data_IF_974578072850
#
_entry.id   IF_974578072850
#
_cell.length_a   1.000
_cell.length_b   1.000
_cell.length_c   1.000
_cell.angle_alpha   90.00
_cell.angle_beta   90.00
_cell.angle_gamma   90.00
#
_symmetry.space_group_name_H-M   'P 1'
#
loop_
_entity.id
_entity.type
_entity.pdbx_description
1 polymer ?
#
# COMPACT_ATOMS: atom_id res chain seq x y z
N UNK A 1 15.40 -6.55 -24.40
CA UNK A 1 15.22 -5.62 -23.53
C UNK A 1 14.65 -6.48 -22.13
N UNK A 2 15.39 -7.22 -21.43
CA UNK A 2 14.85 -8.06 -20.19
C UNK A 2 14.76 -6.54 -18.80
N UNK A 3 13.79 -6.50 -18.08
CA UNK A 3 13.85 -6.29 -17.34
C UNK A 3 14.33 -6.99 -15.87
N UNK A 4 15.11 -6.39 -15.08
CA UNK A 4 15.84 -7.07 -13.88
C UNK A 4 14.34 -7.04 -12.79
N UNK A 5 13.81 -7.98 -12.15
CA UNK A 5 12.92 -8.36 -11.27
C UNK A 5 13.49 -7.74 -10.11
N UNK A 6 12.64 -6.20 -9.59
CA UNK A 6 13.02 -6.10 -8.63
C UNK A 6 12.54 -7.47 -7.47
N UNK A 7 13.64 -7.43 -6.52
CA UNK A 7 14.01 -9.26 -5.64
C UNK A 7 12.92 -9.20 -4.83
N UNK A 8 12.51 -7.76 -4.03
CA UNK A 8 11.44 -7.82 -3.11
C UNK A 8 10.08 -7.30 -3.65
N UNK A 9 9.58 -6.86 -4.73
CA UNK A 9 8.65 -6.83 -5.42
C UNK A 9 7.36 -7.89 -5.94
N UNK A 10 6.15 -7.90 -5.59
CA UNK A 10 5.71 -8.91 -6.56
C UNK A 10 4.07 -8.50 -6.83
N UNK A 11 4.19 -9.16 -7.81
CA UNK A 11 2.68 -8.42 -8.62
C UNK A 11 1.43 -9.71 -8.32
N UNK A 12 0.30 -9.65 -7.99
CA UNK A 12 -0.63 -10.33 -7.32
C UNK A 12 -1.96 -9.98 -7.89
N UNK A 13 -2.37 -11.27 -8.33
CA UNK A 13 -3.72 -10.89 -9.65
C UNK A 13 -4.73 -12.27 -8.97
N UNK A 14 -5.84 -11.25 -8.49
CA UNK A 14 -7.25 -12.46 -7.63
C UNK A 14 -8.00 -12.60 -8.48
N UNK A 15 -8.59 -13.71 -8.31
CA UNK A 15 -9.62 -14.16 -8.85
C UNK A 15 -11.34 -14.46 -7.84
N UNK A 16 -11.88 -14.38 -7.73
CA UNK A 16 -12.70 -12.60 -8.55
C UNK A 16 -11.47 -11.82 -7.87
N UNK A 17 -12.00 -10.60 -8.98
CA UNK A 17 -11.36 -9.42 -8.36
C UNK A 17 -11.62 -8.42 -6.92
N UNK A 18 -11.37 -7.97 -6.19
CA UNK A 18 -11.56 -7.39 -4.93
C UNK A 18 -12.31 -6.26 -4.94
N UNK A 19 -13.74 -6.42 -4.28
CA UNK A 19 -14.56 -5.49 -5.10
C UNK A 19 -14.71 -4.57 -3.89
N UNK A 20 -13.99 -5.04 -2.25
CA UNK A 20 -14.15 -3.92 -1.06
C UNK A 20 -12.73 -3.79 -0.60
N UNK A 21 -12.91 -2.75 0.31
CA UNK A 21 -11.42 -2.77 1.21
C UNK A 21 -11.23 -4.08 2.43
N UNK A 22 -12.10 -4.79 2.60
CA UNK A 22 -12.28 -5.56 3.40
C UNK A 22 -11.23 -7.14 2.99
N UNK A 23 -11.82 -7.28 1.57
CA UNK A 23 -11.35 -8.49 0.83
C UNK A 23 -9.96 -7.87 0.68
N UNK A 24 -9.42 -6.60 0.39
CA UNK A 24 -8.04 -6.10 0.14
C UNK A 24 -7.01 -6.76 1.31
N UNK A 25 -7.78 -5.72 2.60
CA UNK A 25 -7.06 -6.91 3.96
C UNK A 25 -7.14 -7.75 4.18
N UNK A 26 -7.61 -8.46 3.59
CA UNK A 26 -7.43 -10.48 3.64
C UNK A 26 -6.50 -10.80 3.41
N UNK A 27 -6.01 -10.05 1.60
CA UNK A 27 -4.81 -10.23 0.60
C UNK A 27 -3.77 -9.84 1.70
N UNK A 28 -3.76 -8.57 2.03
CA UNK A 28 -2.70 -8.06 2.68
C UNK A 28 -1.82 -8.78 4.07
N UNK A 29 -3.46 -9.64 5.22
CA UNK A 29 -2.83 -10.22 6.01
C UNK A 29 -2.15 -11.10 6.00
N UNK A 30 -2.56 -12.06 4.96
CA UNK A 30 -2.05 -13.17 4.38
C UNK A 30 -0.70 -12.95 3.41
N UNK A 31 -0.69 -12.25 3.05
CA UNK A 31 0.95 -11.79 2.25
C UNK A 31 1.90 -11.73 3.90
N UNK A 32 1.66 -10.76 5.23
CA UNK A 32 1.99 -10.13 5.86
C UNK A 32 3.09 -11.58 6.61
N UNK A 33 1.81 -13.04 6.41
CA UNK A 33 2.78 -14.03 7.25
C UNK A 33 4.22 -14.22 6.38
N UNK A 34 4.00 -13.87 5.47
CA UNK A 34 5.75 -14.21 4.51
C UNK A 34 6.79 -13.26 4.96
N UNK A 35 6.44 -12.11 5.33
CA UNK A 35 7.26 -11.57 5.79
C UNK A 35 6.59 -9.75 6.31
N UNK A 36 7.33 -8.64 6.38
CA UNK A 36 6.71 -7.37 6.20
C UNK A 36 6.89 -6.83 5.09
N UNK A 37 5.11 -6.24 4.73
CA UNK A 37 4.43 -5.75 3.87
C UNK A 37 5.30 -4.01 3.64
N UNK A 38 5.97 -3.36 2.59
CA UNK A 38 6.37 -1.68 3.27
C UNK A 38 5.14 -0.91 2.58
N UNK A 39 4.51 -1.67 1.42
CA UNK A 39 3.94 -1.11 -0.02
C UNK A 39 2.88 -1.96 0.14
N UNK A 40 1.76 -1.85 -0.29
CA UNK A 40 0.59 -2.34 -0.53
C UNK A 40 -0.16 -1.52 -1.28
N UNK A 41 -0.59 -1.94 -2.87
CA UNK A 41 -1.03 -0.58 -3.68
C UNK A 41 -1.77 -1.37 -4.83
N UNK A 42 -3.20 -0.76 -4.72
CA UNK A 42 -3.98 -1.82 -5.69
C UNK A 42 -3.81 -0.50 -6.85
N UNK A 43 -3.78 -0.79 -8.36
CA UNK A 43 -3.52 -0.40 -9.04
C UNK A 43 -4.89 0.06 -10.54
N UNK A 44 -5.89 -0.20 -9.60
CA UNK A 44 -7.43 -0.19 -9.83
C UNK A 44 -7.35 1.74 -9.62
N UNK A 45 -7.06 2.36 -8.59
CA UNK A 45 -7.11 3.36 -8.74
C UNK A 45 -5.73 4.24 -8.71
N UNK A 46 -5.21 3.69 -9.78
CA UNK A 46 -4.11 4.72 -10.29
C UNK A 46 -4.53 5.19 -11.41
N UNK A 47 -4.49 6.83 -11.51
CA UNK A 47 -4.86 7.87 -12.36
C UNK A 47 -4.12 7.87 -13.77
N UNK A 48 -2.45 6.86 -13.28
CA UNK A 48 -1.88 6.79 -14.54
C UNK A 48 -2.29 5.10 -15.26
N UNK A 49 -3.01 4.55 -14.82
CA UNK A 49 -2.98 3.46 -15.21
C UNK A 49 -3.68 3.18 -16.60
N UNK A 50 -3.68 2.82 -17.89
CA UNK A 50 -4.64 2.75 -19.17
C UNK A 50 -5.03 1.62 -19.12
N UNK A 51 -4.54 0.68 -18.57
CA UNK A 51 -5.17 -0.94 -18.75
C UNK A 51 -6.61 -1.13 -18.40
N UNK A 52 -6.62 -2.47 -19.28
CA UNK A 52 -7.99 -2.42 -19.29
C UNK A 52 -8.50 -3.18 -17.47
N UNK A 53 -9.64 -3.19 -16.73
CA UNK A 53 -10.57 -3.44 -15.70
C UNK A 53 -10.21 -4.60 -15.17
N UNK A 54 -9.95 -5.12 -15.99
CA UNK A 54 -9.73 -7.42 -16.01
C UNK A 54 -7.83 -7.14 -15.41
N UNK A 55 -7.44 -6.54 -16.13
CA UNK A 55 -5.97 -6.53 -15.16
C UNK A 55 -5.25 -5.26 -14.28
N UNK A 56 -6.43 -4.89 -13.67
CA UNK A 56 -6.32 -4.51 -12.14
C UNK A 56 -5.43 -5.04 -11.12
N UNK A 57 -4.52 -5.40 -11.18
CA UNK A 57 -3.48 -5.76 -10.51
C UNK A 57 -3.25 -5.07 -9.09
N UNK A 58 -2.63 -5.92 -8.09
CA UNK A 58 -2.27 -5.47 -6.94
C UNK A 58 -0.56 -5.33 -6.93
N UNK A 59 0.16 -4.63 -6.57
CA UNK A 59 1.01 -4.67 -6.61
C UNK A 59 1.79 -4.36 -4.41
N UNK A 60 2.38 -5.51 -4.46
CA UNK A 60 3.11 -5.41 -2.79
C UNK A 60 5.13 -5.32 -3.08
N UNK A 61 5.23 -4.59 -2.05
CA UNK A 61 6.70 -4.14 -1.86
C UNK A 61 7.39 -5.34 -0.04
N UNK A 62 8.01 -5.99 -0.40
CA UNK A 62 8.12 -6.48 0.79
C UNK A 62 9.59 -5.96 1.39
N UNK A 63 9.89 -5.79 2.97
CA UNK A 63 11.20 -5.55 3.28
C UNK A 63 12.37 -6.56 2.90
N UNK A 64 11.69 -7.22 2.71
CA UNK A 64 13.14 -8.52 2.60
C UNK A 64 12.75 -9.36 1.14
N UNK A 65 13.94 -9.56 0.19
CA UNK A 65 13.85 -10.49 -0.70
C UNK A 65 13.25 -11.77 -0.61
N UNK A 66 13.19 -12.22 0.44
CA UNK A 66 12.97 -13.48 0.97
C UNK A 66 11.82 -13.67 1.21
N UNK A 67 11.12 -12.93 1.78
CA UNK A 67 9.56 -12.51 1.51
C UNK A 67 8.94 -12.53 0.41
N UNK A 68 9.87 -11.98 -0.47
CA UNK A 68 8.59 -11.55 -1.57
C UNK A 68 8.88 -13.06 -2.36
N UNK A 69 10.01 -13.83 -2.54
CA UNK A 69 10.51 -15.33 -2.91
C UNK A 69 9.59 -16.22 -2.13
N UNK A 70 9.69 -16.50 -0.88
CA UNK A 70 8.69 -16.96 -0.44
C UNK A 70 6.71 -17.18 -0.53
N UNK A 71 6.36 -16.18 -0.68
CA UNK A 71 5.44 -15.55 -0.86
C UNK A 71 5.11 -15.64 -2.53
N UNK A 72 5.81 -15.74 -3.60
CA UNK A 72 6.13 -16.43 -5.18
C UNK A 72 5.77 -18.05 -4.99
N UNK A 73 6.68 -18.46 -3.98
CA UNK A 73 6.49 -19.88 -3.71
C UNK A 73 5.41 -20.62 -3.58
N UNK A 74 4.60 -20.24 -2.46
CA UNK A 74 3.23 -20.18 -1.75
C UNK A 74 2.56 -20.09 -2.82
N UNK A 75 2.40 -19.51 -4.06
CA UNK A 75 1.16 -19.54 -5.11
C UNK A 75 0.72 -20.55 -5.57
N UNK A 76 -0.39 -20.72 -5.55
CA UNK A 76 -1.24 -19.63 -5.43
C UNK A 76 -2.16 -19.69 -3.92
N UNK A 77 -2.14 -18.54 -3.75
CA UNK A 77 -2.56 -18.48 -2.02
C UNK A 77 -4.74 -18.71 -2.34
N UNK A 78 -4.83 -19.33 -1.21
CA UNK A 78 -6.74 -19.43 -1.17
C UNK A 78 -6.96 -18.73 -0.15
N UNK A 79 -7.72 -17.73 -0.27
CA UNK A 79 -8.38 -16.65 1.39
C UNK A 79 -9.67 -16.79 1.55
N UNK A 80 -9.87 -17.40 2.25
CA UNK A 80 -11.43 -17.54 2.65
C UNK A 80 -12.28 -16.33 2.82
N UNK A 81 -12.68 -15.68 1.65
CA UNK A 81 -13.82 -14.19 2.25
C UNK A 81 -14.98 -14.92 3.51
N UNK A 82 -14.84 -14.21 4.46
CA UNK A 82 -15.93 -14.21 5.79
C UNK A 82 -17.17 -13.39 5.65
N UNK A 83 -18.03 -13.99 5.13
CA UNK A 83 -19.36 -13.15 4.64
C UNK A 83 -19.78 -12.13 6.52
N UNK A 84 -19.55 -11.22 6.12
CA UNK A 84 -19.75 -10.74 7.74
C UNK A 84 -21.30 -10.65 7.72
N UNK A 85 -21.77 -12.07 8.36
CA UNK A 85 -22.79 -12.36 8.97
C UNK A 85 -22.64 -12.02 10.41
N UNK A 86 -22.91 -11.31 11.36
CA UNK A 86 -22.71 -11.04 12.56
C UNK A 86 -22.05 -12.20 13.56
N UNK A 87 -21.12 -12.23 14.05
CA UNK A 87 -20.78 -12.68 15.55
C UNK A 87 -20.19 -11.91 16.38
N UNK A 88 -20.34 -10.84 16.89
CA UNK A 88 -20.36 -9.97 18.02
C UNK A 88 -21.57 -11.00 19.07
N UNK A 89 -20.87 -12.24 19.70
CA UNK A 89 -21.20 -12.46 20.84
C UNK A 89 -20.25 -13.01 21.55
N UNK A 90 -19.69 -12.52 23.13
CA UNK A 90 -19.39 -12.32 23.82
C UNK A 90 -19.36 -14.18 24.34
N UNK A 91 -18.19 -14.26 24.86
CA UNK A 91 -17.81 -15.00 26.42
C UNK A 91 -19.00 -15.98 27.26
N UNK A 92 -18.64 -17.24 27.80
CA UNK A 92 -19.10 -17.61 29.18
C UNK A 92 -20.37 -18.64 29.39
N UNK A 93 -19.96 -19.86 29.37
CA UNK A 93 -20.63 -20.81 30.36
C UNK A 93 -21.86 -21.10 30.75
N UNK A 94 -21.90 -22.79 30.22
CA UNK A 94 -21.88 -24.20 31.18
C UNK A 94 -24.02 -24.21 31.35
N UNK A 95 -24.38 -25.39 31.21
CA UNK A 95 -24.93 -26.27 31.48
C UNK A 95 -26.40 -26.22 31.79
N UNK A 96 -26.99 -27.46 31.19
CA UNK A 96 -28.26 -27.68 31.01
C UNK A 96 -28.82 -29.24 30.43
N UNK A 97 -28.81 -30.40 31.14
CA UNK A 97 -28.96 -31.65 31.10
C UNK A 97 -30.64 -31.11 30.90
N UNK A 98 -31.50 -32.50 29.72
CA UNK A 98 -32.02 -33.84 30.22
C UNK A 98 -32.36 -34.62 28.92
N UNK A 99 -32.65 -35.66 29.16
CA UNK A 99 -33.08 -37.02 28.32
C UNK A 99 -34.08 -37.43 27.29
N UNK A 100 -34.29 -37.61 26.26
CA UNK A 100 -33.68 -39.10 25.64
C UNK A 100 -35.48 -39.74 25.12
N UNK A 101 -35.40 -40.85 24.98
CA UNK A 101 -35.64 -41.33 23.80
C UNK A 101 -37.07 -42.07 22.61
N UNK A 102 -36.57 -41.94 21.92
CA UNK A 102 -37.95 -42.83 20.45
C UNK A 102 -37.59 -43.33 19.64
N UNK A 103 -37.28 -44.49 18.95
CA UNK A 103 -37.50 -45.37 17.95
C UNK A 103 -37.86 -45.04 16.52
N UNK A 104 -37.92 -45.11 15.24
CA UNK A 104 -37.17 -46.50 14.58
C UNK A 104 -36.73 -46.21 13.40
N UNK A 105 -35.71 -48.04 13.05
CA UNK A 105 -34.97 -48.09 11.85
C UNK A 105 -35.97 -48.25 10.39
N UNK A 106 -35.50 -47.61 9.47
CA UNK A 106 -35.14 -48.19 7.92
C UNK A 106 -33.94 -47.63 7.43
N UNK A 107 -33.17 -48.57 6.93
CA UNK A 107 -32.29 -49.04 5.76
C UNK A 107 -33.08 -48.91 4.64
N UNK A 108 -33.00 -49.39 3.31
CA UNK A 108 -31.34 -49.24 2.80
C UNK A 108 -31.24 -48.42 1.59
N UNK A 109 -29.99 -49.06 0.97
CA UNK A 109 -29.33 -48.85 -0.18
C UNK A 109 -28.34 -47.41 -0.70
N UNK A 110 -27.06 -47.68 0.02
CA UNK A 110 -25.54 -47.61 -1.31
C UNK A 110 -26.37 -46.39 -2.53
N UNK A 111 -25.39 -45.41 -2.59
CA UNK A 111 -25.13 -44.76 -3.47
C UNK A 111 -23.72 -44.11 -3.41
N UNK A 112 -22.56 -44.80 -4.02
CA UNK A 112 -21.17 -43.97 -4.19
C UNK A 112 -21.89 -42.98 -4.84
N UNK A 113 -21.57 -41.87 -4.16
CA UNK A 113 -21.21 -40.30 -5.22
C UNK A 113 -20.25 -40.07 -4.25
N UNK A 114 -19.08 -39.51 -5.61
CA UNK A 114 -18.19 -38.52 -5.21
C UNK A 114 -17.68 -37.82 -4.16
N UNK A 115 -16.80 -37.53 -4.00
CA UNK A 115 -16.35 -36.20 -3.07
C UNK A 115 -16.84 -34.92 -3.24
N UNK A 116 -18.06 -34.55 -3.93
CA UNK A 116 -18.66 -33.21 -4.07
C UNK A 116 -17.90 -32.16 -3.01
N UNK A 117 -17.31 -30.99 -3.57
CA UNK A 117 -17.13 -29.89 -2.77
C UNK A 117 -18.03 -29.50 -2.01
N UNK A 118 -17.86 -29.57 -0.59
CA UNK A 118 -18.91 -28.53 0.08
C UNK A 118 -18.71 -27.12 -0.51
N UNK A 119 -20.16 -26.75 -0.10
CA UNK A 119 -20.32 -25.10 -0.40
C UNK A 119 -19.01 -24.70 0.25
N UNK A 120 -17.83 -24.28 0.08
CA UNK A 120 -17.17 -23.21 0.47
C UNK A 120 -17.50 -22.04 0.44
N UNK A 121 -17.51 -21.12 1.36
CA UNK A 121 -17.90 -19.66 1.09
C UNK A 121 -16.93 -19.14 0.64
N UNK A 122 -17.52 -17.59 -0.28
CA UNK A 122 -16.88 -16.85 -1.30
C UNK A 122 -15.59 -17.22 -1.12
N UNK A 123 -14.52 -17.44 -1.94
CA UNK A 123 -12.48 -17.59 -1.95
C UNK A 123 -12.35 -16.89 -2.61
N UNK A 124 -11.21 -15.84 -2.41
CA UNK A 124 -10.68 -15.58 -3.08
C UNK A 124 -8.53 -16.39 -3.29
N UNK A 125 -8.64 -16.55 -4.58
CA UNK A 125 -7.49 -16.86 -4.82
C UNK A 125 -6.36 -15.76 -5.85
N UNK A 126 -5.08 -15.87 -4.83
CA UNK A 126 -4.44 -15.03 -5.48
C UNK A 126 -2.84 -15.94 -5.87
N UNK A 127 -3.14 -15.06 -7.40
CA UNK A 127 -1.80 -15.30 -8.08
C UNK A 127 -0.59 -14.73 -8.11
N UNK A 128 0.91 -14.86 -7.81
CA UNK A 128 1.94 -14.27 -7.19
C UNK A 128 2.86 -14.21 -8.24
N UNK A 129 3.45 -13.28 -8.81
CA UNK A 129 4.50 -13.31 -10.08
C UNK A 129 5.05 -11.89 -9.37
N UNK A 130 6.39 -12.95 -9.48
CA UNK A 130 7.30 -11.71 -9.92
C UNK A 130 7.21 -10.25 -10.82
N UNK A 131 7.36 -8.85 -9.80
CA UNK A 131 6.78 -7.85 -10.41
C UNK A 131 8.10 -7.65 -11.52
N UNK A 132 7.50 -7.23 -12.40
CA UNK A 132 8.28 -5.90 -13.43
C UNK A 132 8.08 -4.53 -13.37
N UNK A 133 7.62 -4.28 -12.43
CA UNK A 133 7.39 -2.89 -12.75
C UNK A 133 8.36 -2.02 -11.60
N UNK A 134 9.52 -1.57 -11.84
CA UNK A 134 10.11 -0.63 -11.29
C UNK A 134 9.20 0.54 -10.43
N UNK A 135 9.51 0.16 -9.11
CA UNK A 135 8.53 0.98 -7.96
C UNK A 135 9.49 2.59 -7.94
N UNK A 136 10.93 2.41 -7.65
CA UNK A 136 12.18 3.65 -8.03
C UNK A 136 11.83 4.69 -9.25
N UNK A 137 12.11 3.83 -9.96
CA UNK A 137 11.24 4.51 -11.65
C UNK A 137 10.18 5.27 -11.18
N UNK A 138 9.52 4.57 -10.89
CA UNK A 138 7.51 5.56 -10.44
C UNK A 138 7.92 6.35 -9.85
N UNK A 139 8.40 6.37 -9.04
CA UNK A 139 8.47 6.96 -7.92
C UNK A 139 9.09 8.59 -7.82
N UNK A 140 10.35 8.57 -8.91
CA UNK A 140 11.44 9.49 -9.54
C UNK A 140 10.81 9.96 -10.13
N UNK A 141 9.91 9.92 -10.67
CA UNK A 141 8.86 10.12 -12.23
C UNK A 141 7.50 11.32 -11.62
N UNK A 142 7.61 10.74 -10.24
CA UNK A 142 6.18 11.36 -9.48
C UNK A 142 6.51 12.81 -9.21
N UNK A 143 5.75 13.70 -9.45
CA UNK A 143 5.79 15.32 -9.23
C UNK A 143 5.75 15.67 -8.03
N UNK A 144 4.83 14.70 -7.07
CA UNK A 144 4.81 15.22 -5.62
C UNK A 144 5.52 14.28 -4.83
N UNK A 145 6.25 13.36 -5.35
CA UNK A 145 7.41 12.59 -4.67
C UNK A 145 9.04 13.11 -4.75
N UNK A 146 9.03 13.94 -4.33
CA UNK A 146 10.39 15.09 -4.81
C UNK A 146 9.88 16.13 -3.60
N UNK A 147 11.18 16.39 -3.71
CA UNK A 147 12.01 17.85 -2.46
C UNK A 147 10.75 18.86 -3.05
N UNK A 148 10.59 19.66 -1.88
CA UNK A 148 9.70 20.94 -2.02
C UNK A 148 10.89 21.84 -2.09
N UNK A 149 10.14 22.73 -3.55
CA UNK A 149 10.75 23.87 -3.89
C UNK A 149 9.36 24.80 -3.95
N UNK A 150 10.89 26.05 -3.54
CA UNK A 150 9.85 27.20 -3.47
C UNK A 150 9.00 27.70 -5.41
N UNK A 151 8.20 27.67 -5.53
CA UNK A 151 7.76 28.25 -7.27
C UNK A 151 7.76 29.86 -7.08
N UNK A 152 9.20 30.53 -7.12
CA UNK A 152 9.70 31.87 -7.65
C UNK A 152 8.60 32.78 -8.71
N UNK A 153 8.21 31.69 -9.58
CA UNK A 153 7.39 32.00 -11.03
C UNK A 153 5.76 32.18 -10.25
N UNK A 154 5.34 31.58 -9.28
CA UNK A 154 4.21 31.52 -8.52
C UNK A 154 3.78 33.80 -8.17
N UNK A 155 2.74 33.89 -9.08
CA UNK A 155 1.67 34.85 -8.12
C UNK A 155 1.82 35.47 -7.00
N UNK A 156 1.95 34.01 -5.73
CA UNK A 156 1.40 34.04 -4.21
C UNK A 156 3.37 34.00 -4.26
N UNK A 157 4.01 33.60 -4.21
CA UNK A 157 5.41 34.29 -4.17
C UNK A 157 6.15 35.41 -4.01
N UNK A 158 5.52 36.03 -5.34
CA UNK A 158 5.93 37.75 -6.03
C UNK A 158 5.19 38.37 -4.73
N UNK A 159 4.38 38.28 -4.70
CA UNK A 159 3.46 39.01 -3.51
C UNK A 159 3.79 38.74 -2.31
N UNK A 160 3.77 37.47 -1.86
CA UNK A 160 4.54 37.52 -0.52
C UNK A 160 5.84 38.50 0.03
N UNK A 161 6.83 38.26 -1.42
CA UNK A 161 8.28 38.55 -1.23
C UNK A 161 8.45 39.96 -1.30
N UNK A 162 7.39 40.54 -2.55
CA UNK A 162 7.43 41.88 -3.26
C UNK A 162 6.72 42.80 -2.64
N UNK A 163 5.75 42.59 -1.94
CA UNK A 163 4.42 43.14 -1.35
C UNK A 163 4.52 43.19 0.00
N UNK A 164 5.31 42.21 0.48
CA UNK A 164 5.20 41.98 2.17
C UNK A 164 3.69 41.97 3.27
N UNK A 165 2.49 42.51 2.49
CA UNK A 165 1.49 42.11 3.21
C UNK A 165 0.73 41.20 2.19
N UNK A 166 0.04 40.08 2.96
CA UNK A 166 -0.63 39.55 2.04
C UNK A 166 -2.41 40.03 1.97
N UNK A 167 -2.01 40.12 0.85
CA UNK A 167 -3.64 40.70 0.32
C UNK A 167 -4.82 39.57 0.35
N UNK A 168 -5.98 40.08 1.25
CA UNK A 168 -6.61 39.36 1.28
C UNK A 168 -7.78 38.51 0.64
N UNK A 169 -7.74 39.03 -0.66
CA UNK A 169 -8.14 37.98 -2.11
C UNK A 169 -6.76 37.16 -2.73
N UNK A 170 -5.67 37.27 -2.81
CA UNK A 170 -4.43 36.56 -3.29
C UNK A 170 -3.93 35.72 -3.07
N UNK A 171 -4.30 35.48 -2.25
CA UNK A 171 -3.83 33.34 -1.33
C UNK A 171 -4.97 32.68 -1.87
N UNK A 172 -5.98 32.83 -2.58
CA UNK A 172 -7.20 31.98 -3.30
C UNK A 172 -6.43 31.52 -4.99
N UNK A 173 -5.35 31.09 -4.83
CA UNK A 173 -4.57 30.90 -6.60
C UNK A 173 -5.39 28.96 -6.78
N UNK A 174 -5.51 28.97 -8.02
CA UNK A 174 -6.31 27.98 -7.82
C UNK A 174 -5.35 26.40 -8.43
N UNK A 175 -5.42 25.37 -7.53
CA UNK A 175 -4.40 24.44 -7.34
C UNK A 175 -3.98 24.01 -8.23
N UNK A 176 -2.55 24.35 -8.92
CA UNK A 176 -2.41 23.98 -10.13
C UNK A 176 -1.41 22.66 -10.06
N UNK A 177 -1.49 21.98 -11.45
CA UNK A 177 -0.84 20.34 -10.96
C UNK A 177 0.24 20.65 -11.02
N UNK A 178 1.20 20.18 -10.02
CA UNK A 178 2.54 19.80 -9.84
C UNK A 178 3.39 19.98 -11.63
N UNK A 179 4.08 20.73 -12.02
CA UNK A 179 4.83 20.52 -12.85
C UNK A 179 5.71 19.11 -12.73
N UNK A 180 6.05 18.22 -14.32
CA UNK A 180 7.35 17.38 -14.14
C UNK A 180 8.66 18.57 -13.96
N UNK A 181 9.23 17.50 -12.77
CA UNK A 181 10.55 18.47 -12.57
C UNK A 181 11.41 17.70 -13.27
N UNK A 182 12.47 18.10 -13.95
CA UNK A 182 13.56 17.34 -14.69
C UNK A 182 14.69 16.98 -13.63
N UNK A 183 14.98 16.16 -13.89
CA UNK A 183 15.98 15.12 -12.92
C UNK A 183 17.42 15.63 -12.19
N UNK A 184 17.88 16.66 -13.57
CA UNK A 184 19.01 17.72 -12.97
C UNK A 184 18.80 18.36 -12.11
N UNK A 185 17.14 18.89 -11.91
CA UNK A 185 16.61 19.95 -10.97
C UNK A 185 16.59 19.05 -9.68
N UNK A 186 16.24 18.13 -9.78
CA UNK A 186 16.14 17.24 -8.38
C UNK A 186 17.51 17.10 -7.86
N UNK A 187 18.24 16.37 -8.71
CA UNK A 187 19.46 16.10 -8.20
C UNK A 187 20.54 17.16 -7.81
N UNK A 188 20.68 18.62 -8.27
CA UNK A 188 20.90 20.08 -7.67
C UNK A 188 20.16 20.44 -6.45
N UNK A 189 19.05 19.84 -6.17
CA UNK A 189 17.93 19.95 -4.80
C UNK A 189 17.90 19.56 -3.47
N UNK A 190 18.31 18.02 -4.13
CA UNK A 190 19.21 16.96 -2.90
C UNK A 190 20.94 17.35 -2.75
N UNK A 191 21.15 18.00 -3.60
CA UNK A 191 22.48 18.14 -2.84
C UNK A 191 22.33 19.69 -2.00
N UNK A 192 21.39 20.49 -2.77
CA UNK A 192 21.17 21.79 -1.46
C UNK A 192 20.72 21.41 0.02
N UNK A 193 19.60 20.33 -0.01
CA UNK A 193 19.41 19.66 1.02
C UNK A 193 20.03 19.09 1.68
N UNK A 194 20.89 18.03 1.28
CA UNK A 194 21.78 17.85 2.21
C UNK A 194 22.95 18.72 2.56
N UNK A 195 23.90 19.48 1.67
CA UNK A 195 24.58 20.94 2.32
C UNK A 195 23.26 21.79 3.86
N UNK A 196 22.20 21.39 3.77
CA UNK A 196 21.53 21.99 4.63
C UNK A 196 21.51 21.29 5.90
N UNK A 197 21.45 20.32 5.93
CA UNK A 197 21.20 18.84 6.84
C UNK A 197 19.66 18.41 6.52
N UNK A 198 19.21 18.71 5.92
CA UNK A 198 17.86 18.54 5.55
C UNK A 198 17.10 17.17 5.42
N UNK A 199 18.05 15.57 5.69
CA UNK A 199 17.84 14.58 4.93
C UNK A 199 17.55 13.87 6.48
N UNK A 200 18.02 14.69 7.14
CA UNK A 200 17.71 13.92 9.01
C UNK A 200 17.98 15.32 9.60
N UNK A 201 16.22 15.47 10.38
CA UNK A 201 16.05 15.53 11.74
C UNK A 201 16.73 16.01 12.53
N UNK A 202 17.97 14.98 12.97
CA UNK A 202 18.69 14.96 13.61
C UNK A 202 19.92 15.44 13.42
N UNK A 203 20.47 15.85 11.84
CA UNK A 203 21.23 16.90 11.16
C UNK A 203 21.12 18.15 11.45
N UNK A 204 19.91 18.24 11.30
CA UNK A 204 19.26 19.83 10.82
C UNK A 204 19.49 20.26 12.96
N UNK A 205 18.87 19.38 13.43
CA UNK A 205 19.06 19.86 15.29
C UNK A 205 20.42 20.27 15.85
N UNK A 206 21.65 18.86 15.06
CA UNK A 206 22.90 19.15 15.65
C UNK A 206 23.12 20.69 15.01
N UNK A 207 23.01 21.21 13.56
CA UNK A 207 23.26 22.22 13.05
C UNK A 207 22.95 23.77 13.44
N UNK A 208 21.20 23.27 14.09
CA UNK A 208 20.89 24.18 14.72
C UNK A 208 21.92 24.86 15.88
N UNK A 209 21.72 23.71 17.11
CA UNK A 209 22.60 23.75 18.41
C UNK A 209 24.25 24.11 18.07
N UNK A 210 24.71 23.78 17.06
CA UNK A 210 26.06 24.13 16.83
C UNK A 210 26.33 25.76 16.47
N UNK A 211 25.15 26.26 15.24
CA UNK A 211 25.06 27.80 15.22
C UNK A 211 24.51 28.68 16.90
N UNK A 212 24.03 28.33 17.56
CA UNK A 212 24.09 29.13 18.47
C UNK A 212 24.70 29.43 19.35
N UNK A 213 26.21 28.19 20.15
CA UNK A 213 26.97 28.63 20.38
C UNK A 213 28.28 29.49 19.83
N UNK A 214 27.89 30.08 18.73
CA UNK A 214 28.84 31.16 17.93
C UNK A 214 28.31 32.59 18.15
N UNK A 215 26.85 32.55 18.87
CA UNK A 215 26.34 34.08 18.49
C UNK A 215 26.29 34.47 20.61
N UNK A 216 27.24 33.39 21.59
CA UNK A 216 27.37 34.65 22.67
C UNK A 216 29.28 33.99 22.37
N UNK A 217 29.83 35.71 23.35
CA UNK A 217 31.22 36.03 22.67
C UNK A 217 31.74 36.11 21.84
N UNK A 218 31.87 37.33 21.33
CA UNK A 218 32.20 38.71 22.73
C UNK A 218 31.03 40.13 21.59
#
# INVERSE_FOLDING_TARGET
MTLKPLTSSIHIKTHPAPRSLSESKLILSALQKFGEVVTFRNLKYDPTNTSPKSAHNTIAIFESAAAASSAIAASPITIPVQSQTQNQSQSQSLEGKDESPSHTATHPTQSQSQPQPQPQGPTLTCTIQPSRHNHVSAMTRNPYHTFFYVDKGSHMYKDLVKSGIPLDYLADGPMRRKAHVPERVKRMLDRDVWRFGGKSLMGLYRFGVKRNVGMMIV
#
